data_IF_061675935254
#
_entry.id   IF_061675935254
#
_cell.length_a   1.000
_cell.length_b   1.000
_cell.length_c   1.000
_cell.angle_alpha   90.00
_cell.angle_beta   90.00
_cell.angle_gamma   90.00
#
_symmetry.space_group_name_H-M   'P 1'
#
loop_
_entity.id
_entity.type
_entity.pdbx_description
1 polymer ?
#
# COMPACT_ATOMS: atom_id res chain seq x y z
N UNK A 1 -28.52 -12.25 -35.55
CA UNK A 1 -28.23 -11.46 -34.07
C UNK A 1 -27.14 -12.08 -34.05
N UNK A 2 -25.65 -11.89 -34.16
CA UNK A 2 -24.33 -12.36 -33.79
C UNK A 2 -24.29 -11.18 -32.26
N UNK A 3 -24.08 -11.75 -30.87
CA UNK A 3 -23.73 -11.22 -30.17
C UNK A 3 -22.37 -10.82 -29.91
N UNK A 4 -22.19 -10.01 -29.66
CA UNK A 4 -20.31 -9.55 -29.27
C UNK A 4 -20.01 -9.80 -27.59
N UNK A 5 -19.25 -10.93 -27.42
CA UNK A 5 -18.41 -11.06 -26.49
C UNK A 5 -17.87 -9.89 -26.20
N UNK A 6 -17.96 -8.95 -25.17
CA UNK A 6 -16.83 -8.18 -25.13
C UNK A 6 -15.82 -8.81 -24.21
N UNK A 7 -15.00 -9.23 -24.41
CA UNK A 7 -13.42 -9.39 -23.61
C UNK A 7 -12.89 -8.70 -22.88
N UNK A 8 -13.33 -8.02 -21.65
CA UNK A 8 -12.52 -7.35 -21.02
C UNK A 8 -11.63 -7.54 -20.71
N UNK A 9 -9.97 -7.46 -21.29
CA UNK A 9 -8.29 -8.04 -20.78
C UNK A 9 -8.47 -6.62 -19.79
N UNK A 10 -7.95 -7.50 -18.70
CA UNK A 10 -7.63 -6.95 -16.90
C UNK A 10 -6.44 -6.60 -17.81
N UNK A 11 -6.09 -5.24 -17.61
CA UNK A 11 -4.48 -4.86 -18.08
C UNK A 11 -3.87 -4.76 -16.48
N UNK A 12 -3.06 -5.37 -16.04
CA UNK A 12 -2.28 -5.04 -15.29
C UNK A 12 -1.36 -4.88 -15.77
N UNK A 13 -1.30 -3.42 -15.62
CA UNK A 13 -0.29 -2.24 -15.90
C UNK A 13 0.61 -2.39 -14.14
N UNK A 14 1.76 -3.02 -14.66
CA UNK A 14 2.45 -3.02 -13.93
C UNK A 14 3.53 -1.94 -14.17
N UNK A 15 3.05 -0.38 -13.38
CA UNK A 15 3.75 1.23 -13.47
C UNK A 15 5.01 0.27 -12.37
N UNK A 16 5.99 0.35 -13.07
CA UNK A 16 7.69 0.54 -13.04
C UNK A 16 7.50 1.86 -12.36
N UNK A 17 7.26 2.58 -11.02
CA UNK A 17 7.53 3.67 -10.26
C UNK A 17 9.18 3.80 -10.53
N UNK A 18 10.06 4.53 -11.09
CA UNK A 18 11.18 4.64 -10.99
C UNK A 18 11.50 6.32 -9.73
N UNK A 19 11.60 5.76 -8.95
CA UNK A 19 12.06 6.68 -8.21
C UNK A 19 13.67 7.61 -8.70
N UNK A 20 13.62 9.43 -8.93
CA UNK A 20 15.07 9.50 -9.53
C UNK A 20 15.99 9.09 -7.91
N UNK A 21 16.89 8.61 -8.03
CA UNK A 21 17.82 8.38 -7.22
C UNK A 21 18.61 9.81 -6.87
N UNK A 22 18.62 10.48 -5.11
CA UNK A 22 19.20 11.43 -4.63
C UNK A 22 20.89 11.22 -5.07
N UNK A 23 21.70 11.44 -5.79
CA UNK A 23 22.93 11.42 -5.94
C UNK A 23 23.43 12.09 -4.67
N UNK A 24 24.40 11.38 -4.20
CA UNK A 24 26.03 11.82 -2.83
C UNK A 24 26.75 11.40 -3.36
N UNK A 25 27.93 12.11 -4.18
CA UNK A 25 29.43 11.13 -4.28
C UNK A 25 30.23 11.53 -3.27
N UNK A 26 30.24 10.73 -2.32
CA UNK A 26 32.11 10.31 -1.54
C UNK A 26 32.11 9.45 -1.27
N UNK A 27 32.78 8.48 -1.62
CA UNK A 27 33.89 7.25 -1.31
C UNK A 27 33.95 6.50 -2.15
N UNK A 28 35.51 6.17 -2.18
CA UNK A 28 35.68 4.69 -3.29
C UNK A 28 35.45 3.14 -2.65
N UNK A 29 34.44 2.52 -3.25
CA UNK A 29 34.29 1.33 -2.98
C UNK A 29 33.48 0.42 -3.86
N UNK A 30 33.68 -0.18 -4.44
CA UNK A 30 32.82 -1.29 -5.58
C UNK A 30 30.83 -1.00 -5.49
N UNK A 31 30.95 -0.40 -6.64
CA UNK A 31 29.30 -0.39 -6.58
C UNK A 31 28.77 -1.91 -6.94
N UNK A 32 27.50 -1.96 -6.62
CA UNK A 32 26.75 -2.90 -6.07
C UNK A 32 26.90 -3.93 -7.79
N UNK A 33 26.91 -5.10 -7.46
CA UNK A 33 26.60 -5.61 -8.69
C UNK A 33 25.24 -5.28 -9.29
N UNK A 34 25.12 -5.87 -10.41
CA UNK A 34 24.33 -5.23 -11.44
C UNK A 34 22.75 -6.14 -11.79
N UNK A 35 22.38 -7.34 -10.33
CA UNK A 35 21.46 -7.65 -9.96
C UNK A 35 21.03 -7.75 -8.68
N UNK A 36 22.13 -6.96 -8.07
CA UNK A 36 21.46 -7.06 -6.34
C UNK A 36 20.07 -5.45 -6.70
N UNK A 37 20.54 -4.65 -7.35
CA UNK A 37 19.51 -3.79 -7.43
C UNK A 37 18.45 -4.09 -8.45
N UNK A 38 18.22 -5.49 -9.01
CA UNK A 38 16.93 -5.69 -9.20
C UNK A 38 16.38 -6.61 -8.16
N UNK A 39 16.72 -7.14 -7.27
CA UNK A 39 16.23 -8.03 -5.89
C UNK A 39 15.48 -7.11 -5.35
N UNK A 40 16.14 -5.98 -4.94
CA UNK A 40 16.07 -4.71 -3.60
C UNK A 40 14.64 -4.58 -4.22
N UNK A 41 14.49 -3.91 -5.79
CA UNK A 41 13.53 -3.08 -6.39
C UNK A 41 12.35 -3.85 -6.23
N UNK A 42 12.69 -5.32 -6.07
CA UNK A 42 11.32 -6.20 -6.27
C UNK A 42 10.92 -6.47 -4.63
N UNK A 43 11.66 -6.64 -3.77
CA UNK A 43 11.42 -6.60 -2.58
C UNK A 43 10.45 -5.66 -2.00
N UNK A 44 11.38 -4.35 -2.60
CA UNK A 44 9.79 -2.94 -2.92
C UNK A 44 8.59 -3.06 -3.30
N UNK A 45 8.94 -3.47 -4.51
CA UNK A 45 7.66 -4.02 -5.17
C UNK A 45 6.57 -4.45 -4.65
N UNK A 46 6.87 -5.90 -4.02
CA UNK A 46 6.06 -6.32 -3.55
C UNK A 46 5.89 -5.69 -1.98
N UNK A 47 6.63 -5.50 -1.06
CA UNK A 47 6.39 -4.34 -0.16
C UNK A 47 4.63 -3.75 -0.28
N UNK A 48 4.78 -3.09 -1.41
CA UNK A 48 3.44 -2.19 -1.93
C UNK A 48 2.38 -2.86 -2.85
N UNK A 49 2.85 -4.23 -2.89
CA UNK A 49 1.72 -5.10 -3.33
C UNK A 49 0.76 -5.81 -2.12
N UNK A 50 1.84 -5.96 -0.98
CA UNK A 50 0.93 -6.73 -0.18
C UNK A 50 0.51 -6.01 0.82
N UNK A 51 1.17 -4.44 0.70
CA UNK A 51 0.27 -3.36 1.79
C UNK A 51 -1.35 -2.89 0.96
N UNK A 52 -1.34 -3.09 -0.49
CA UNK A 52 -2.44 -2.71 -1.34
C UNK A 52 -3.50 -3.59 -1.20
N UNK A 53 -3.11 -4.94 -1.24
CA UNK A 53 -3.91 -6.51 -1.42
C UNK A 53 -4.36 -6.60 0.37
N UNK A 54 -3.69 -6.07 1.43
CA UNK A 54 -4.17 -6.22 2.36
C UNK A 54 -5.31 -5.30 2.67
N UNK A 55 -5.41 -3.90 1.97
CA UNK A 55 -6.04 -2.77 2.11
C UNK A 55 -7.46 -3.00 1.37
N UNK A 56 -7.01 -3.66 0.37
CA UNK A 56 -8.09 -4.30 -0.73
C UNK A 56 -9.10 -5.40 -0.48
N UNK A 57 -8.47 -6.30 -0.05
CA UNK A 57 -9.09 -7.39 1.12
C UNK A 57 -9.96 -7.18 2.17
N UNK A 58 -9.42 -6.19 3.46
CA UNK A 58 -10.21 -5.63 4.11
C UNK A 58 -11.34 -4.96 3.69
N UNK A 59 -11.38 -3.91 2.61
CA UNK A 59 -12.83 -3.52 1.65
C UNK A 59 -13.60 -4.34 1.28
N UNK A 60 -13.51 -5.49 0.35
CA UNK A 60 -13.94 -6.35 0.28
C UNK A 60 -14.80 -7.15 1.48
N UNK A 61 -13.72 -8.08 2.25
CA UNK A 61 -14.51 -8.42 3.80
C UNK A 61 -15.71 -7.48 4.17
N UNK A 62 -15.44 -5.81 4.02
CA UNK A 62 -15.84 -5.03 4.70
C UNK A 62 -18.05 -5.24 3.85
N UNK A 63 -17.26 -4.86 2.72
CA UNK A 63 -18.19 -4.90 1.80
C UNK A 63 -19.46 -6.51 1.65
N UNK A 64 -18.44 -7.32 2.04
CA UNK A 64 -19.17 -8.74 1.89
C UNK A 64 -20.32 -8.87 3.18
N UNK A 65 -19.35 -8.73 4.17
CA UNK A 65 -20.36 -8.72 5.37
C UNK A 65 -21.94 -8.01 5.09
N UNK A 66 -21.45 -6.52 4.76
CA UNK A 66 -22.44 -5.95 4.71
C UNK A 66 -23.53 -6.13 3.52
N UNK A 67 -23.62 -7.16 2.73
CA UNK A 67 -24.11 -8.01 2.09
C UNK A 67 -24.59 -9.18 2.49
N UNK A 68 -24.19 -9.45 3.45
CA UNK A 68 -25.07 -10.91 4.05
C UNK A 68 -23.65 -12.12 4.01
N UNK A 69 -22.57 -11.63 2.97
CA UNK A 69 -21.75 -13.48 3.06
C UNK A 69 -21.14 -13.06 3.83
N UNK A 70 -21.44 -13.91 5.28
CA UNK A 70 -20.00 -14.20 6.24
C UNK A 70 -19.25 -14.85 5.42
N UNK A 71 -19.17 -15.62 5.33
CA UNK A 71 -18.23 -16.70 4.78
C UNK A 71 -17.30 -16.25 3.56
N UNK A 72 -17.37 -15.25 2.93
CA UNK A 72 -16.77 -14.38 2.14
C UNK A 72 -16.09 -13.53 2.53
N UNK A 73 -16.74 -12.82 3.59
CA UNK A 73 -15.86 -11.93 4.55
C UNK A 73 -15.00 -12.31 5.41
N UNK A 74 -15.12 -13.56 6.27
CA UNK A 74 -14.24 -14.17 6.72
C UNK A 74 -12.82 -14.82 5.77
N UNK A 75 -13.34 -15.19 4.57
CA UNK A 75 -12.18 -15.67 3.93
C UNK A 75 -11.34 -14.09 3.39
N UNK A 76 -11.80 -13.30 2.99
CA UNK A 76 -11.44 -11.75 2.51
C UNK A 76 -10.45 -11.42 4.06
N UNK A 77 -10.94 -11.67 5.32
CA UNK A 77 -10.04 -10.82 6.65
C UNK A 77 -8.86 -12.09 6.71
N UNK A 78 -9.05 -13.22 6.61
CA UNK A 78 -7.92 -14.02 6.66
C UNK A 78 -7.03 -13.80 5.64
N UNK A 79 -7.22 -13.87 3.86
CA UNK A 79 -6.39 -13.87 3.57
C UNK A 79 -5.48 -12.46 3.63
N UNK A 80 -6.12 -10.89 4.01
CA UNK A 80 -5.89 -9.75 4.16
C UNK A 80 -5.01 -9.83 5.49
N UNK A 81 -5.22 -11.07 6.68
CA UNK A 81 -4.28 -11.12 7.70
C UNK A 81 -2.70 -11.64 7.18
N UNK A 82 -2.28 -12.65 6.31
CA UNK A 82 -1.69 -13.30 5.70
C UNK A 82 -0.61 -12.37 4.92
N UNK A 83 -1.79 -11.33 3.96
CA UNK A 83 -0.93 -10.22 3.11
C UNK A 83 -0.23 -8.87 4.65
N UNK A 84 -0.41 -8.73 5.55
CA UNK A 84 -0.18 -7.88 6.41
C UNK A 84 0.78 -8.58 7.35
N UNK A 85 0.48 -9.83 7.97
CA UNK A 85 1.19 -9.87 9.20
C UNK A 85 2.22 -11.12 8.66
N UNK A 86 2.14 -11.61 7.45
CA UNK A 86 3.45 -12.62 7.14
C UNK A 86 4.20 -12.03 5.95
N UNK A 87 3.11 -11.91 4.63
CA UNK A 87 4.05 -11.21 3.36
C UNK A 87 4.91 -9.89 3.83
N UNK A 88 3.92 -9.26 4.12
CA UNK A 88 4.31 -7.57 4.45
C UNK A 88 5.82 -7.66 5.38
N UNK A 89 5.36 -8.45 6.33
CA UNK A 89 6.11 -8.46 7.58
C UNK A 89 7.44 -8.97 7.78
N UNK A 90 7.65 -9.96 6.36
CA UNK A 90 8.87 -10.58 6.46
C UNK A 90 9.84 -10.00 5.18
N UNK A 91 8.95 -9.34 4.72
CA UNK A 91 9.62 -8.45 3.12
C UNK A 91 9.97 -6.79 4.02
N UNK A 92 9.03 -6.35 5.09
CA UNK A 92 9.64 -5.45 5.80
C UNK A 92 11.17 -5.41 6.36
N UNK A 93 11.41 -7.14 7.48
CA UNK A 93 12.37 -7.55 7.86
C UNK A 93 13.47 -7.50 6.74
N UNK A 94 13.44 -8.22 5.75
CA UNK A 94 14.39 -8.33 5.14
C UNK A 94 14.75 -6.61 3.98
N UNK A 95 14.05 -5.70 4.10
CA UNK A 95 14.35 -4.76 3.47
C UNK A 95 14.62 -3.16 4.45
N UNK A 96 14.94 -4.04 5.62
CA UNK A 96 15.28 -3.06 7.03
C UNK A 96 13.89 -1.77 6.88
N UNK A 97 12.95 -2.07 6.62
CA UNK A 97 11.76 -0.62 6.30
C UNK A 97 12.01 0.14 8.01
N UNK A 98 11.91 -0.66 9.08
CA UNK A 98 12.16 -0.41 10.37
C UNK A 98 13.46 -0.45 10.86
N UNK A 99 14.10 1.32 10.97
CA UNK A 99 15.09 2.15 11.72
C UNK A 99 15.01 2.37 12.77
N UNK A 100 15.76 3.33 12.95
CA UNK A 100 15.39 4.23 14.68
C UNK A 100 14.70 5.03 14.85
N UNK A 101 14.27 5.70 15.45
CA UNK A 101 13.02 6.32 15.33
C UNK A 101 13.15 7.71 14.77
N UNK A 102 14.97 8.06 14.71
CA UNK A 102 15.05 9.43 14.29
C UNK A 102 15.10 9.11 12.43
N UNK A 103 15.49 7.83 11.68
CA UNK A 103 15.38 7.76 10.38
C UNK A 103 14.13 7.21 9.94
N UNK A 104 13.01 6.59 10.64
CA UNK A 104 12.12 6.42 10.95
C UNK A 104 11.04 7.65 10.32
N UNK A 105 11.27 8.88 11.14
CA UNK A 105 11.21 10.11 11.06
C UNK A 105 11.58 10.54 9.86
N UNK A 106 13.11 10.64 9.47
CA UNK A 106 13.13 11.24 8.39
C UNK A 106 12.55 10.64 7.33
N UNK A 107 12.24 8.99 7.02
CA UNK A 107 11.71 8.70 5.72
C UNK A 107 10.18 9.03 5.60
N UNK A 108 9.22 9.16 6.87
CA UNK A 108 8.19 9.59 6.73
C UNK A 108 8.02 10.75 6.12
N UNK A 109 8.58 11.61 6.64
CA UNK A 109 9.08 13.43 6.41
C UNK A 109 9.68 13.20 4.63
N UNK A 110 10.38 12.66 4.17
CA UNK A 110 10.52 12.88 2.45
C UNK A 110 9.22 11.96 1.58
N UNK A 111 8.76 10.98 2.37
CA UNK A 111 7.53 10.62 1.69
C UNK A 111 6.14 11.71 1.64
N UNK A 112 5.85 12.19 2.56
CA UNK A 112 5.07 13.20 3.19
C UNK A 112 5.11 14.28 2.41
N UNK A 113 6.80 14.73 2.65
CA UNK A 113 6.73 16.23 1.70
C UNK A 113 6.97 16.09 0.32
N UNK A 114 7.25 14.93 -0.42
CA UNK A 114 7.08 14.47 -2.06
C UNK A 114 5.64 14.61 -2.32
N UNK A 115 4.65 13.31 -1.17
CA UNK A 115 3.24 13.61 -1.64
C UNK A 115 2.36 15.05 -1.95
N UNK A 116 2.66 15.79 -0.59
CA UNK A 116 2.46 17.36 -0.46
C UNK A 116 2.44 18.18 -1.56
N UNK A 117 3.97 18.00 -1.83
CA UNK A 117 4.45 19.02 -3.01
C UNK A 117 4.40 18.66 -4.70
N UNK A 118 4.64 17.67 -4.76
CA UNK A 118 5.02 17.31 -6.38
C UNK A 118 3.94 16.40 -6.44
N UNK A 119 3.57 15.10 -5.62
CA UNK A 119 2.39 13.99 -6.31
C UNK A 119 0.97 14.46 -6.31
N UNK A 120 0.63 14.73 -5.38
CA UNK A 120 -1.04 15.04 -5.20
C UNK A 120 -1.23 16.30 -5.96
N UNK A 121 -0.72 17.77 -5.78
CA UNK A 121 -0.98 18.73 -6.86
C UNK A 121 -0.70 18.07 -8.16
N UNK A 122 0.16 17.19 -8.29
CA UNK A 122 0.28 17.27 -10.16
C UNK A 122 -1.14 16.22 -10.27
N UNK A 123 -1.84 15.46 -9.41
CA UNK A 123 -2.92 14.48 -9.49
C UNK A 123 -4.19 15.21 -9.73
N UNK A 124 -3.91 16.08 -8.86
CA UNK A 124 -4.86 17.50 -8.81
C UNK A 124 -5.19 18.27 -10.18
N UNK A 125 -3.88 18.48 -10.32
CA UNK A 125 -3.72 19.09 -11.88
C UNK A 125 -4.40 17.98 -13.26
N UNK A 126 -4.22 17.06 -12.99
CA UNK A 126 -4.40 16.13 -14.34
C UNK A 126 -5.94 15.61 -13.89
N UNK A 127 -6.54 15.71 -12.77
CA UNK A 127 -7.91 15.29 -12.51
C UNK A 127 -9.24 16.67 -13.16
N UNK A 128 -8.27 17.68 -12.70
CA UNK A 128 -8.81 18.95 -13.52
C UNK A 128 -8.66 19.12 -15.31
N UNK A 129 -7.70 18.52 -15.79
CA UNK A 129 -7.75 18.63 -17.02
C UNK A 129 -8.81 17.50 -17.27
N UNK A 130 -8.71 16.16 -16.73
CA UNK A 130 -9.59 15.54 -17.76
C UNK A 130 -11.12 15.13 -16.85
N UNK A 131 -11.76 16.70 -16.45
CA UNK A 131 -13.01 16.43 -15.83
C UNK A 131 -13.54 16.35 -14.62
N UNK A 132 -12.51 15.37 -13.91
CA UNK A 132 -12.86 14.96 -12.76
C UNK A 132 -12.98 15.68 -11.22
N UNK A 133 -13.90 16.58 -11.08
CA UNK A 133 -13.85 17.21 -10.11
C UNK A 133 -13.26 17.12 -8.71
N UNK A 134 -14.10 15.63 -8.66
CA UNK A 134 -14.17 15.18 -7.71
C UNK A 134 -12.57 14.62 -6.91
N UNK A 135 -11.98 14.08 -8.09
CA UNK A 135 -10.92 13.49 -7.69
C UNK A 135 -9.57 14.44 -7.84
N UNK A 136 -10.02 15.97 -7.92
CA UNK A 136 -9.47 17.04 -8.26
C UNK A 136 -9.42 17.64 -6.92
N UNK A 137 -10.49 17.24 -6.16
CA UNK A 137 -10.71 17.91 -4.59
C UNK A 137 -10.15 17.20 -3.54
N UNK A 138 -10.39 15.65 -3.85
CA UNK A 138 -10.16 14.76 -3.28
C UNK A 138 -8.08 15.15 -2.65
N UNK A 139 -7.57 15.02 -4.24
CA UNK A 139 -6.21 15.14 -4.07
C UNK A 139 -5.87 16.68 -3.70
N UNK A 140 -6.12 17.63 -3.72
CA UNK A 140 -5.96 19.21 -3.21
C UNK A 140 -6.25 18.58 -1.17
N UNK A 141 -7.32 17.84 -0.98
CA UNK A 141 -7.25 17.64 0.36
C UNK A 141 -6.13 17.18 0.65
N UNK A 142 -5.72 15.73 0.42
CA UNK A 142 -5.02 15.10 1.02
C UNK A 142 -3.29 16.01 0.58
N UNK A 143 -3.10 16.68 -0.33
CA UNK A 143 -1.91 17.52 -0.63
C UNK A 143 -1.56 18.37 0.89
N UNK A 144 -3.05 18.99 1.55
CA UNK A 144 -2.66 19.81 2.64
C UNK A 144 -2.60 18.44 3.84
N UNK A 145 -2.93 17.32 4.16
CA UNK A 145 -3.27 16.27 5.26
C UNK A 145 -1.71 16.52 5.33
N UNK A 146 -0.87 15.74 4.07
CA UNK A 146 0.65 15.46 4.04
C UNK A 146 1.30 16.35 4.51
N UNK A 147 0.95 18.12 4.25
CA UNK A 147 1.89 18.86 4.77
C UNK A 147 1.85 19.26 5.85
N UNK A 148 0.79 18.89 6.79
CA UNK A 148 0.77 18.80 8.31
C UNK A 148 1.50 17.52 8.48
N UNK A 149 0.89 16.20 8.10
CA UNK A 149 2.17 14.93 8.38
C UNK A 149 3.49 15.45 8.42
N UNK A 150 3.85 15.89 7.65
CA UNK A 150 5.57 16.12 7.16
C UNK A 150 5.93 17.28 8.47
N UNK A 151 5.23 18.03 8.79
CA UNK A 151 4.96 18.98 10.04
C UNK A 151 5.31 18.60 11.38
N UNK A 152 4.29 17.41 11.14
CA UNK A 152 4.13 17.31 12.68
C UNK A 152 5.60 16.43 12.81
N UNK A 153 6.08 15.35 11.63
CA UNK A 153 6.98 14.34 11.72
C UNK A 153 8.31 15.39 12.15
N UNK A 154 8.42 16.30 11.31
CA UNK A 154 9.47 17.44 11.30
C UNK A 154 9.31 17.37 12.61
N UNK A 155 8.91 18.23 13.55
CA UNK A 155 8.74 18.82 14.77
C UNK A 155 9.01 17.31 15.85
N UNK A 156 8.78 16.29 15.25
CA UNK A 156 9.25 14.89 16.07
C UNK A 156 10.26 15.06 16.50
N UNK A 157 11.33 15.26 15.14
CA UNK A 157 12.59 14.38 14.29
C UNK A 157 13.64 15.70 14.96
N UNK A 158 13.12 16.74 14.99
CA UNK A 158 14.05 17.89 15.34
C UNK A 158 13.67 17.97 17.28
N UNK A 159 13.15 17.13 17.88
CA UNK A 159 13.50 17.17 18.98
C UNK A 159 13.63 15.81 19.40
N UNK A 160 13.94 14.76 18.60
CA UNK A 160 13.83 13.43 19.46
C UNK A 160 15.48 13.09 20.18
N UNK A 161 15.82 13.85 20.17
CA UNK A 161 17.36 14.01 20.58
C UNK A 161 17.47 13.78 21.59
N UNK A 162 16.39 14.49 22.62
CA UNK A 162 16.36 15.33 24.21
C UNK A 162 15.47 13.88 24.28
N UNK A 163 15.94 13.26 25.85
CA UNK A 163 15.59 12.57 26.38
C UNK A 163 13.49 12.68 27.01
N UNK A 164 13.72 13.94 27.18
CA UNK A 164 11.65 14.09 27.71
C UNK A 164 10.86 14.71 26.40
N UNK A 165 11.79 14.28 25.70
CA UNK A 165 10.91 15.02 23.73
C UNK A 165 9.54 14.44 23.85
N UNK A 166 9.24 13.37 24.18
CA UNK A 166 8.14 12.43 23.60
C UNK A 166 6.56 13.21 24.53
N UNK A 167 6.86 13.88 25.62
CA UNK A 167 5.92 14.58 25.89
C UNK A 167 5.72 15.55 25.16
N UNK A 168 6.19 16.10 24.56
CA UNK A 168 6.14 17.26 23.63
C UNK A 168 5.61 16.90 21.80
N UNK A 169 5.77 15.77 21.73
CA UNK A 169 5.30 15.48 20.09
C UNK A 169 4.08 15.85 20.18
N UNK A 170 3.84 16.06 19.13
CA UNK A 170 2.32 16.43 18.00
C UNK A 170 1.62 15.17 18.23
N UNK A 171 0.34 14.80 18.05
CA UNK A 171 -0.47 13.62 18.37
C UNK A 171 -1.18 14.31 16.68
N UNK A 172 -1.50 13.37 16.25
CA UNK A 172 -2.79 13.49 15.12
C UNK A 172 -4.22 13.32 15.38
N UNK A 173 -4.56 13.75 14.72
CA UNK A 173 -6.54 12.70 14.95
C UNK A 173 -6.30 11.73 14.60
N UNK A 174 -7.22 10.90 15.27
CA UNK A 174 -7.80 8.76 14.99
C UNK A 174 -8.38 9.00 13.79
N UNK A 175 -8.68 8.89 12.75
CA UNK A 175 -10.15 8.88 12.00
C UNK A 175 -10.54 7.43 11.89
N UNK A 176 -11.81 6.83 12.32
CA UNK A 176 -12.33 5.94 12.37
C UNK A 176 -12.56 5.30 11.24
N UNK A 177 -12.66 3.81 10.93
CA UNK A 177 -12.67 2.72 9.81
C UNK A 177 -14.06 3.25 9.17
N UNK A 178 -13.91 4.01 7.56
CA UNK A 178 -14.77 3.92 6.94
C UNK A 178 -15.21 3.31 6.33
N UNK A 179 -16.62 2.73 5.70
CA UNK A 179 -16.88 2.11 5.04
C UNK A 179 -16.78 2.84 3.34
N UNK A 180 -16.00 1.43 2.36
CA UNK A 180 -16.40 1.71 0.85
C UNK A 180 -17.27 1.03 0.36
N UNK A 181 -18.21 2.22 -0.42
CA UNK A 181 -19.50 0.95 -0.37
C UNK A 181 -19.30 0.89 -2.61
N UNK A 182 -20.01 -0.28 -2.35
CA UNK A 182 -19.86 -0.99 -3.81
C UNK A 182 -20.16 -0.13 -4.60
N UNK A 183 -19.27 0.20 -6.00
CA UNK A 183 -19.91 1.23 -7.33
C UNK A 183 -19.24 1.59 -8.15
N UNK A 184 -18.99 2.11 -9.43
CA UNK A 184 -18.72 2.29 -10.45
C UNK A 184 -17.42 3.40 -10.38
N UNK A 185 -16.32 2.79 -10.57
CA UNK A 185 -15.64 4.34 -10.88
C UNK A 185 -15.93 5.41 -11.47
N UNK A 186 -16.15 6.73 -10.66
CA UNK A 186 -16.34 8.16 -10.93
C UNK A 186 -15.54 8.67 -12.09
N UNK A 187 -13.98 8.55 -11.85
CA UNK A 187 -13.39 8.67 -13.07
C UNK A 187 -12.41 7.82 -13.84
N UNK A 188 -12.18 8.08 -15.01
CA UNK A 188 -11.34 7.26 -15.75
C UNK A 188 -10.31 8.11 -17.33
N UNK A 189 -10.00 7.27 -17.83
CA UNK A 189 -8.31 8.03 -18.40
C UNK A 189 -7.41 7.71 -17.68
N UNK A 190 -6.19 9.15 -17.41
CA UNK A 190 -5.11 8.79 -16.48
C UNK A 190 -5.66 9.03 -15.33
N UNK A 191 -6.97 10.14 -14.73
CA UNK A 191 -7.07 10.25 -13.26
C UNK A 191 -7.44 8.93 -12.64
N UNK A 192 -8.04 7.86 -13.53
CA UNK A 192 -8.32 6.73 -12.76
C UNK A 192 -7.14 6.23 -12.33
N UNK A 193 -5.85 6.26 -13.70
CA UNK A 193 -4.54 5.29 -13.25
C UNK A 193 -4.19 5.81 -11.91
N UNK A 194 -4.24 7.33 -11.68
CA UNK A 194 -3.50 8.21 -10.67
C UNK A 194 -4.30 7.74 -9.48
N UNK A 195 -5.67 7.77 -9.35
CA UNK A 195 -6.35 6.95 -8.39
C UNK A 195 -5.67 5.88 -7.94
N UNK A 196 -5.08 5.13 -8.54
CA UNK A 196 -5.10 3.85 -8.17
C UNK A 196 -3.44 3.44 -7.81
N UNK A 197 -3.14 4.46 -8.37
CA UNK A 197 -1.05 4.45 -8.38
C UNK A 197 -1.26 5.18 -6.83
N UNK A 198 -1.88 5.82 -6.48
CA UNK A 198 -1.78 6.90 -5.14
C UNK A 198 -2.52 5.76 -4.25
N UNK A 199 -3.41 5.16 -4.37
CA UNK A 199 -4.25 3.86 -3.30
C UNK A 199 -2.93 2.93 -2.52
N UNK A 200 -2.06 2.91 -3.64
CA UNK A 200 -0.66 2.23 -3.32
C UNK A 200 0.08 2.79 -2.05
N UNK A 201 0.12 3.91 -2.70
CA UNK A 201 1.00 4.84 -1.68
C UNK A 201 0.10 4.82 -0.56
N UNK A 202 -0.90 5.11 -0.31
CA UNK A 202 -1.92 5.29 0.82
C UNK A 202 -1.82 3.97 1.78
N UNK A 203 -1.75 3.10 1.08
CA UNK A 203 -2.08 1.17 1.84
C UNK A 203 -0.41 1.23 2.29
N UNK A 204 0.61 1.58 1.85
CA UNK A 204 1.83 1.27 1.87
C UNK A 204 2.15 2.12 3.33
N UNK A 205 2.27 3.28 2.85
CA UNK A 205 2.47 4.48 4.46
C UNK A 205 1.06 3.70 5.49
N UNK A 206 0.21 3.91 5.82
CA UNK A 206 -0.42 3.18 6.24
C UNK A 206 -0.54 1.93 7.06
N UNK A 207 0.44 1.09 6.48
CA UNK A 207 0.84 -0.42 7.42
C UNK A 207 2.15 0.29 7.54
N UNK A 208 3.31 1.14 7.00
CA UNK A 208 4.67 1.01 7.35
C UNK A 208 4.49 2.20 8.83
N UNK A 209 3.40 3.01 8.53
CA UNK A 209 3.72 3.55 10.26
C UNK A 209 2.93 2.51 11.18
N UNK A 210 1.85 1.86 10.61
CA UNK A 210 1.70 1.07 12.14
C UNK A 210 3.03 0.63 12.39
N UNK A 211 3.47 -0.49 11.59
CA UNK A 211 5.34 -0.69 12.26
C UNK A 211 5.97 0.36 12.36
N UNK A 212 6.19 1.79 12.43
CA UNK A 212 6.84 2.19 12.89
C UNK A 212 5.99 2.92 14.50
N UNK A 213 5.43 3.20 14.56
CA UNK A 213 4.36 3.33 15.97
C UNK A 213 4.53 2.16 16.89
N UNK A 214 4.56 1.06 16.28
CA UNK A 214 5.25 -0.39 17.38
C UNK A 214 6.59 -0.17 17.80
N UNK A 215 7.16 0.28 16.91
CA UNK A 215 8.92 0.67 17.30
C UNK A 215 8.75 1.41 18.53
N UNK A 216 8.23 2.61 17.77
CA UNK A 216 7.99 3.28 18.94
C UNK A 216 8.09 2.98 20.56
N UNK A 217 6.59 2.23 20.48
CA UNK A 217 5.95 2.26 21.56
C UNK A 217 6.91 1.15 22.28
N UNK A 218 8.08 0.38 21.30
CA UNK A 218 9.07 -0.47 21.96
C UNK A 218 10.32 0.35 22.61
N UNK A 219 10.35 1.31 22.23
CA UNK A 219 11.54 1.92 22.40
C UNK A 219 11.10 3.29 23.40
N UNK A 220 9.85 2.94 24.48
CA UNK A 220 9.53 3.80 25.40
C UNK A 220 9.05 5.00 24.89
N UNK A 221 8.54 5.38 23.51
CA UNK A 221 7.89 6.62 22.98
C UNK A 221 6.66 6.59 22.56
N UNK A 222 5.83 6.44 23.69
CA UNK A 222 4.13 6.23 23.48
C UNK A 222 3.29 7.45 22.85
N UNK A 223 3.99 8.83 22.99
CA UNK A 223 3.32 9.64 22.09
C UNK A 223 4.12 10.01 20.55
N UNK A 224 5.66 9.30 20.10
CA UNK A 224 5.63 9.14 19.38
C UNK A 224 5.27 8.10 18.37
N UNK A 225 4.46 6.98 19.10
CA UNK A 225 4.20 5.90 18.56
C UNK A 225 2.29 6.19 18.47
N UNK A 226 2.40 6.81 18.74
CA UNK A 226 0.62 7.81 19.00
C UNK A 226 0.48 8.48 17.85
N UNK A 227 1.59 9.25 17.36
CA UNK A 227 1.84 9.77 16.13
C UNK A 227 1.70 9.19 14.95
N UNK A 228 2.27 8.02 15.10
CA UNK A 228 2.21 6.94 13.89
C UNK A 228 1.28 6.82 13.25
N UNK A 229 0.63 6.17 14.52
CA UNK A 229 -1.12 5.59 14.48
C UNK A 229 -1.88 6.11 14.06
N UNK A 230 -1.56 7.67 14.19
CA UNK A 230 -2.94 8.65 13.80
C UNK A 230 -3.05 9.12 12.35
N UNK A 231 -1.20 9.28 12.25
CA UNK A 231 -1.01 9.83 10.67
C UNK A 231 -1.84 8.58 10.31
N UNK A 232 -1.18 7.13 9.90
CA UNK A 232 -1.17 5.83 9.74
C UNK A 232 -2.85 5.86 9.50
N UNK A 233 -3.54 5.97 10.49
CA UNK A 233 -4.78 6.01 10.25
C UNK A 233 -5.80 7.01 9.50
N UNK A 234 -5.02 8.13 8.90
CA UNK A 234 -5.30 9.16 8.21
C UNK A 234 -5.50 8.51 6.46
N UNK A 235 -4.34 7.74 6.20
CA UNK A 235 -3.60 7.61 5.34
C UNK A 235 -4.69 6.56 4.85
N UNK A 236 -4.99 5.17 5.79
CA UNK A 236 -5.54 4.29 5.15
C UNK A 236 -6.90 4.24 5.33
N UNK A 237 -7.71 5.57 6.52
CA UNK A 237 -9.09 5.66 6.15
C UNK A 237 -10.04 6.69 5.99
N UNK A 238 -8.91 7.79 5.80
CA UNK A 238 -9.40 9.14 4.99
C UNK A 238 -8.81 8.81 3.36
N UNK A 239 -7.52 9.05 3.09
CA UNK A 239 -6.79 8.83 1.67
C UNK A 239 -7.63 7.60 0.73
N UNK A 240 -7.06 6.77 1.22
CA UNK A 240 -7.48 5.44 0.78
C UNK A 240 -8.72 4.82 0.10
N UNK A 241 -9.68 5.31 1.45
CA UNK A 241 -11.59 5.25 1.30
C UNK A 241 -11.49 6.47 0.03
N UNK A 242 -11.08 7.58 0.31
CA UNK A 242 -11.94 8.58 -0.61
C UNK A 242 -11.51 8.09 -1.70
N UNK A 243 -10.30 8.29 -2.54
CA UNK A 243 -9.39 7.21 -3.07
C UNK A 243 -10.24 6.37 -4.21
N UNK A 244 -10.46 4.92 -3.01
CA UNK A 244 -11.21 3.87 -3.64
C UNK A 244 -12.60 4.17 -4.07
N UNK A 245 -13.23 4.75 -3.39
CA UNK A 245 -14.56 5.24 -3.53
C UNK A 245 -14.85 5.77 -4.93
N UNK A 246 -13.87 6.65 -5.36
CA UNK A 246 -13.60 7.35 -6.43
C UNK A 246 -13.29 6.47 -7.70
N UNK A 247 -12.42 5.69 -7.46
CA UNK A 247 -11.62 4.58 -8.37
C UNK A 247 -12.91 3.45 -8.63
N UNK A 248 -13.82 3.38 -7.31
CA UNK A 248 -14.62 2.19 -7.86
C UNK A 248 -13.98 0.73 -7.73
N UNK A 249 -13.05 0.96 -6.20
CA UNK A 249 -12.91 -0.50 -6.08
C UNK A 249 -13.77 -1.87 -5.72
N UNK A 250 -14.56 -1.20 -5.00
CA UNK A 250 -14.85 -2.31 -4.64
C UNK A 250 -16.53 -2.46 -5.07
N UNK A 251 -16.54 -3.77 -5.20
CA UNK A 251 -18.02 -4.09 -6.12
C UNK A 251 -18.80 -5.33 -5.68
N UNK A 252 -20.05 -5.85 -6.45
CA UNK A 252 -20.47 -7.08 -5.56
C UNK A 252 -19.82 -8.61 -5.08
N UNK A 253 -19.73 -8.74 -4.00
CA UNK A 253 -19.20 -10.05 -3.49
C UNK A 253 -18.79 -10.76 -4.59
N UNK A 254 -19.28 -11.21 -5.19
CA UNK A 254 -18.73 -12.22 -6.71
C UNK A 254 -17.66 -11.13 -7.17
N UNK A 255 -17.99 -10.48 -8.24
CA UNK A 255 -16.74 -9.51 -8.55
C UNK A 255 -15.71 -9.39 -7.72
N UNK A 256 -15.79 -8.83 -6.63
CA UNK A 256 -14.23 -9.34 -5.91
C UNK A 256 -14.10 -10.48 -5.49
N UNK A 257 -14.18 -11.40 -5.29
CA UNK A 257 -14.30 -12.68 -5.45
C UNK A 257 -13.41 -12.98 -6.54
N UNK A 258 -13.82 -12.90 -7.77
CA UNK A 258 -12.96 -13.22 -9.06
C UNK A 258 -12.00 -12.16 -9.39
N UNK A 259 -12.12 -10.83 -8.80
CA UNK A 259 -10.90 -10.26 -8.99
C UNK A 259 -9.58 -10.69 -7.89
N UNK A 260 -9.99 -10.67 -7.03
CA UNK A 260 -8.94 -11.51 -5.93
C UNK A 260 -8.46 -12.74 -6.69
N UNK A 261 -9.40 -13.67 -7.19
CA UNK A 261 -8.81 -15.00 -7.30
C UNK A 261 -8.07 -14.88 -8.54
N UNK A 262 -7.80 -13.79 -9.62
CA UNK A 262 -7.20 -13.52 -10.73
C UNK A 262 -5.86 -13.24 -9.90
N UNK A 263 -6.13 -11.67 -9.23
CA UNK A 263 -4.86 -11.39 -8.55
C UNK A 263 -3.83 -12.59 -8.10
N UNK A 264 -4.35 -13.38 -7.38
CA UNK A 264 -3.78 -14.64 -6.23
C UNK A 264 -2.74 -15.19 -7.90
N UNK A 265 -4.01 -15.97 -8.52
CA UNK A 265 -3.02 -16.39 -9.68
C UNK A 265 -1.85 -16.18 -10.21
N UNK A 266 -2.24 -14.67 -10.75
CA UNK A 266 -0.89 -13.96 -11.33
C UNK A 266 0.21 -13.83 -10.49
N UNK A 267 0.15 -13.37 -9.09
CA UNK A 267 1.07 -13.44 -8.11
C UNK A 267 1.78 -15.04 -7.77
N UNK A 268 0.89 -15.89 -7.77
CA UNK A 268 1.32 -17.31 -7.49
C UNK A 268 2.27 -18.10 -8.58
N UNK A 269 1.27 -17.17 -9.81
CA UNK A 269 2.16 -18.21 -11.29
C UNK A 269 2.95 -16.92 -12.17
N UNK A 270 3.34 -16.07 -11.65
CA UNK A 270 3.71 -14.83 -12.72
C UNK A 270 4.67 -13.85 -11.48
N UNK A 271 4.23 -12.95 -10.68
CA UNK A 271 4.50 -12.24 -10.27
C UNK A 271 6.04 -12.82 -9.16
N UNK A 272 5.51 -13.71 -8.13
CA UNK A 272 6.46 -14.07 -7.43
C UNK A 272 7.86 -15.32 -7.96
N UNK A 273 7.33 -16.26 -8.68
CA UNK A 273 8.37 -16.95 -9.50
C UNK A 273 9.17 -15.68 -10.06
N UNK A 274 8.50 -14.81 -11.27
CA UNK A 274 9.61 -14.08 -11.42
C UNK A 274 10.73 -13.53 -10.32
N UNK A 275 9.97 -12.90 -9.27
CA UNK A 275 11.12 -12.33 -8.50
C UNK A 275 12.40 -12.99 -7.93
N UNK A 276 11.64 -14.76 -7.61
CA UNK A 276 12.44 -15.29 -7.11
C UNK A 276 13.09 -15.44 -8.12
N UNK A 277 12.97 -16.22 -9.57
CA UNK A 277 14.42 -16.36 -10.73
C UNK A 277 15.11 -15.35 -10.09
N UNK A 278 15.11 -13.80 -10.28
CA UNK A 278 15.98 -12.96 -10.04
C UNK A 278 16.45 -13.28 -9.00
N UNK A 279 16.12 -13.20 -7.70
CA UNK A 279 17.00 -13.07 -6.24
C UNK A 279 17.78 -14.43 -6.10
N UNK A 280 17.50 -15.59 -7.06
CA UNK A 280 17.85 -16.78 -6.81
C UNK A 280 19.59 -16.95 -6.97
N UNK A 281 19.95 -15.91 -8.24
CA UNK A 281 21.58 -14.80 -8.57
C UNK A 281 22.21 -14.69 -7.25
N UNK A 282 21.67 -13.78 -6.39
CA UNK A 282 22.27 -13.54 -5.46
C UNK A 282 21.66 -13.03 -4.19
N UNK A 283 20.54 -13.32 -3.85
CA UNK A 283 19.81 -12.80 -2.47
C UNK A 283 18.71 -14.02 -1.83
N UNK A 284 19.67 -15.49 -1.90
CA UNK A 284 19.10 -16.67 -1.12
C UNK A 284 17.62 -16.67 -0.23
N UNK A 285 17.67 -15.50 0.90
CA UNK A 285 16.34 -15.32 1.51
C UNK A 285 15.63 -14.96 0.98
N UNK A 286 15.45 -13.79 0.05
CA UNK A 286 14.91 -13.20 -0.86
C UNK A 286 13.88 -14.29 -2.19
N UNK A 287 14.65 -15.37 -2.23
CA UNK A 287 14.34 -16.31 -3.17
C UNK A 287 13.29 -16.92 -2.25
N UNK A 288 13.88 -17.60 -1.33
CA UNK A 288 13.20 -18.48 -0.61
C UNK A 288 11.58 -17.91 -0.39
N UNK A 289 11.55 -16.65 0.69
CA UNK A 289 10.20 -15.79 0.65
C UNK A 289 9.41 -15.56 -0.85
N UNK A 290 9.72 -15.12 -1.58
CA UNK A 290 9.01 -15.51 -2.93
C UNK A 290 8.52 -16.50 -3.62
N UNK A 291 8.95 -17.34 -2.67
CA UNK A 291 8.43 -19.11 -3.39
C UNK A 291 7.94 -19.56 -2.69
N UNK A 292 8.16 -19.05 -1.51
CA UNK A 292 6.69 -19.48 -0.49
C UNK A 292 5.47 -18.66 -0.49
N UNK A 293 5.91 -17.21 -0.87
CA UNK A 293 4.47 -16.73 -1.33
C UNK A 293 3.69 -16.96 -2.47
N UNK A 294 4.20 -17.19 -3.23
CA UNK A 294 3.39 -17.94 -4.75
C UNK A 294 3.03 -19.34 -4.18
N UNK A 295 3.36 -19.99 -3.19
CA UNK A 295 2.69 -21.11 -3.04
C UNK A 295 1.69 -21.09 -1.75
N UNK A 296 1.37 -19.41 -1.01
CA UNK A 296 0.41 -19.31 -0.21
C UNK A 296 -0.51 -18.74 -1.07
N UNK A 297 -0.14 -17.70 -2.19
CA UNK A 297 -1.27 -17.12 -3.16
C UNK A 297 -1.90 -18.17 -4.01
N UNK A 298 -1.01 -19.28 -4.21
CA UNK A 298 -1.74 -20.53 -5.00
C UNK A 298 -3.23 -21.05 -3.85
N UNK A 299 -2.60 -21.14 -2.48
CA UNK A 299 -3.62 -21.15 -1.47
C UNK A 299 -4.51 -20.72 -1.75
N UNK A 300 -4.60 -19.15 -1.33
CA UNK A 300 -5.71 -18.27 -1.67
C UNK A 300 -6.14 -18.56 -2.64
N UNK A 301 -5.91 -18.29 -3.94
CA UNK A 301 -6.63 -18.58 -5.22
C UNK A 301 -8.09 -19.80 -5.41
N UNK A 302 -6.99 -20.88 -4.79
CA UNK A 302 -7.82 -22.45 -4.66
C UNK A 302 -8.94 -22.12 -3.70
N UNK A 303 -9.06 -20.99 -2.34
CA UNK A 303 -10.21 -20.51 -1.69
C UNK A 303 -11.01 -19.95 -2.50
N UNK A 304 -10.57 -18.89 -2.66
CA UNK A 304 -11.79 -17.70 -3.87
C UNK A 304 -12.33 -18.73 -4.76
N UNK A 305 -11.68 -19.44 -5.68
CA UNK A 305 -12.34 -20.65 -6.61
C UNK A 305 -13.32 -21.03 -6.03
N UNK A 306 -13.21 -21.71 -5.01
CA UNK A 306 -13.94 -22.58 -3.80
C UNK A 306 -15.23 -21.71 -3.89
N UNK A 307 -14.94 -20.61 -3.18
CA UNK A 307 -16.19 -19.37 -2.41
C UNK A 307 -17.14 -19.30 -3.33
N UNK A 308 -16.62 -19.17 -5.05
CA UNK A 308 -17.01 -18.75 -6.00
C UNK A 308 -17.96 -20.12 -6.62
N UNK A 309 -17.74 -21.35 -6.44
CA UNK A 309 -18.16 -22.53 -6.88
C UNK A 309 -19.25 -23.07 -5.99
N UNK A 310 -19.04 -22.69 -4.69
CA UNK A 310 -20.20 -23.17 -3.37
C UNK A 310 -21.54 -22.28 -3.19
N UNK A 311 -22.45 -21.90 -4.89
CA UNK A 311 -23.41 -21.11 -4.66
C UNK A 311 -23.78 -21.38 -5.81
#
# INVERSE_FOLDING_TARGET
MRARTALSVGLAVVMTVQTPAAASEAGAGQGPARGESSTRADVLAALHGEAYDYRVYRAYAAQAAAAGSETAARLFRETAHQERYEHFAELARLAGLVGSDADNLTTAITGEHYEATEMYPAYARQARRDGCAAAAKVFTEISHDEQRHATWYTAARDAITDPDADQRFPVGERVPAAAIPAGPARCTGRTQANLLDAMHGEAFAGVQYALYSEHAQRSGRPRLARLFADVGSQEHNEHFVEEARLAGLVGPTEDNLRTALAGERDEATITYPRYRDRAVRNHDLAARLFDEFAQDEARHAGQFAAALSCR
#
